data_IF_664013550978
#
_entry.id   IF_664013550978
#
_cell.length_a   1.000
_cell.length_b   1.000
_cell.length_c   1.000
_cell.angle_alpha   90.00
_cell.angle_beta   90.00
_cell.angle_gamma   90.00
#
_symmetry.space_group_name_H-M   'P 1'
#
loop_
_entity.id
_entity.type
_entity.pdbx_description
1 polymer ?
#
# COMPACT_ATOMS: atom_id res chain seq x y z
N UNK A 1 8.43 -5.63 -2.28
CA UNK A 1 7.58 -5.98 -1.93
C UNK A 1 6.19 -6.03 -2.38
N UNK A 2 5.57 -7.10 -2.38
CA UNK A 2 3.95 -7.00 -3.19
C UNK A 2 2.91 -7.15 -1.57
N UNK A 3 1.99 -5.77 -1.94
CA UNK A 3 1.01 -6.13 -0.65
C UNK A 3 -0.19 -5.73 -1.55
N UNK A 4 -1.64 -6.46 -0.89
CA UNK A 4 -3.00 -5.98 -1.13
C UNK A 4 -3.24 -5.08 -0.18
N UNK A 5 -3.99 -4.14 -0.49
CA UNK A 5 -4.94 -3.09 0.25
C UNK A 5 -5.99 -3.78 0.89
N UNK A 6 -6.71 -3.31 1.70
CA UNK A 6 -7.79 -4.41 2.25
C UNK A 6 -8.77 -3.38 2.32
N UNK A 7 -7.84 -1.89 2.90
CA UNK A 7 -9.06 -0.80 3.40
C UNK A 7 -10.32 -0.59 1.72
N UNK A 8 -11.04 0.31 2.03
CA UNK A 8 -11.92 0.69 0.85
C UNK A 8 -11.11 1.84 -0.23
N UNK A 9 -11.81 1.94 -1.28
CA UNK A 9 -10.97 2.93 -2.28
C UNK A 9 -10.79 4.42 -1.68
N UNK A 10 -9.91 4.91 -1.71
CA UNK A 10 -9.56 6.05 -1.27
C UNK A 10 -8.76 7.11 -2.50
N UNK A 11 -10.13 7.32 -2.82
CA UNK A 11 -9.82 8.82 -3.79
C UNK A 11 -9.34 8.03 -4.98
N UNK A 12 -7.71 9.13 -5.39
CA UNK A 12 -7.43 8.55 -6.63
C UNK A 12 -5.64 7.80 -6.21
N UNK A 13 -5.92 6.98 -4.57
CA UNK A 13 -4.46 6.38 -4.35
C UNK A 13 -4.30 5.31 -4.20
N UNK A 14 -5.51 4.94 -3.84
CA UNK A 14 -6.04 3.40 -2.82
C UNK A 14 -7.20 2.88 -3.59
N UNK A 15 -6.95 1.33 -4.37
CA UNK A 15 -8.26 0.81 -4.65
C UNK A 15 -8.21 -0.37 -4.14
N UNK A 16 -9.60 -0.25 -3.48
CA UNK A 16 -9.91 -1.79 -2.75
C UNK A 16 -9.30 -3.00 -3.28
N UNK A 17 -8.99 -4.17 -2.83
CA UNK A 17 -8.55 -5.40 -3.04
C UNK A 17 -7.55 -5.45 -4.27
N UNK A 18 -6.45 -4.15 -4.25
CA UNK A 18 -5.72 -3.71 -5.76
C UNK A 18 -4.14 -4.15 -4.80
N UNK A 19 -3.35 -4.74 -5.64
CA UNK A 19 -1.94 -5.31 -5.24
C UNK A 19 -1.07 -4.58 -5.70
N UNK A 20 -0.23 -3.60 -4.70
CA UNK A 20 0.65 -2.61 -5.06
C UNK A 20 2.16 -3.02 -4.63
N UNK A 21 3.23 -2.06 -5.40
CA UNK A 21 4.45 -2.25 -5.08
C UNK A 21 4.93 -1.62 -3.47
N UNK A 22 5.31 -2.37 -2.49
CA UNK A 22 6.15 -1.52 -1.30
C UNK A 22 7.35 -1.51 -1.11
N UNK A 23 7.97 -0.71 -0.99
CA UNK A 23 8.95 -0.63 -0.97
C UNK A 23 10.23 -0.69 0.39
N UNK A 24 9.35 0.21 1.46
CA UNK A 24 9.86 -0.02 2.73
C UNK A 24 8.68 -0.48 3.77
N UNK A 25 9.28 -0.58 4.68
CA UNK A 25 8.55 -0.56 6.02
C UNK A 25 9.51 0.07 6.95
N UNK A 26 9.00 1.33 7.90
CA UNK A 26 9.32 2.40 8.38
C UNK A 26 8.12 2.57 9.25
N UNK A 27 8.27 2.12 11.27
CA UNK A 27 7.78 2.40 12.13
C UNK A 27 6.00 2.49 11.98
N UNK A 28 5.51 1.26 11.60
CA UNK A 28 4.39 1.03 11.40
C UNK A 28 3.78 1.45 9.84
N UNK A 29 4.23 2.39 9.45
CA UNK A 29 4.10 2.75 7.92
C UNK A 29 4.86 1.66 6.67
N UNK A 30 4.07 1.55 5.79
CA UNK A 30 4.32 1.09 4.72
C UNK A 30 4.55 1.55 3.23
N UNK A 31 6.14 2.47 2.53
CA UNK A 31 6.04 2.93 1.51
C UNK A 31 5.41 2.39 0.31
N UNK A 32 4.17 2.92 -0.27
CA UNK A 32 3.75 1.93 -1.39
C UNK A 32 3.58 2.98 -2.17
N UNK A 33 4.20 2.46 -3.68
CA UNK A 33 4.13 3.19 -4.85
C UNK A 33 2.47 3.41 -5.15
N UNK A 34 1.83 4.40 -5.10
CA UNK A 34 0.09 4.55 -4.87
C UNK A 34 -0.50 4.72 -6.72
N UNK A 35 -1.75 4.28 -6.90
CA UNK A 35 -2.22 4.46 -8.01
C UNK A 35 -1.83 5.82 -8.91
N UNK A 36 -1.49 6.92 -7.73
CA UNK A 36 -0.85 8.15 -8.54
C UNK A 36 0.32 7.85 -9.30
N UNK A 37 0.98 6.97 -8.88
CA UNK A 37 2.38 6.37 -9.17
C UNK A 37 4.01 6.98 -8.73
N UNK A 38 3.13 7.96 -7.21
CA UNK A 38 4.44 8.56 -6.51
C UNK A 38 4.55 7.32 -5.26
N UNK A 39 5.32 7.51 -4.66
CA UNK A 39 5.55 6.51 -3.25
C UNK A 39 5.41 7.77 -1.91
N UNK A 40 4.41 7.02 -1.58
CA UNK A 40 4.16 7.47 0.44
C UNK A 40 3.43 6.54 1.37
N UNK A 41 3.70 7.37 2.35
CA UNK A 41 3.70 5.98 3.43
C UNK A 41 2.41 6.21 4.01
N UNK A 42 1.34 4.68 3.65
CA UNK A 42 0.45 4.53 4.54
C UNK A 42 0.36 3.48 5.73
N UNK A 43 -0.49 3.61 6.67
CA UNK A 43 -0.68 2.71 7.44
C UNK A 43 -0.74 0.94 7.26
N UNK A 44 0.33 0.59 7.66
CA UNK A 44 0.04 -1.14 7.39
C UNK A 44 -0.48 -1.71 7.86
N UNK A 45 -1.45 -1.32 8.60
CA UNK A 45 -2.79 -2.65 9.13
C UNK A 45 -3.84 -2.55 8.34
N UNK A 46 -3.50 -1.40 6.95
CA UNK A 46 -4.44 -1.33 6.02
C UNK A 46 -3.98 -2.73 4.81
N UNK A 47 -2.69 -3.08 5.13
CA UNK A 47 -2.03 -3.69 3.94
C UNK A 47 -1.94 -5.48 4.33
N UNK A 48 -1.80 -6.62 3.38
CA UNK A 48 -1.73 -7.94 3.37
C UNK A 48 -0.25 -8.24 2.31
N UNK A 49 0.95 -8.27 3.30
CA UNK A 49 1.92 -8.76 2.66
C UNK A 49 1.85 -9.72 1.54
N UNK A 50 1.97 -9.96 0.21
CA UNK A 50 1.36 -11.22 -0.71
C UNK A 50 2.97 -11.67 -1.26
N UNK A 51 3.79 -11.32 -1.12
CA UNK A 51 5.12 -11.65 -1.33
C UNK A 51 5.99 -10.75 -0.84
N UNK A 52 7.34 -11.11 -0.46
CA UNK A 52 8.64 -10.19 0.04
C UNK A 52 9.32 -9.82 -1.18
#
# INVERSE_FOLDING_TARGET
MKVRYLGNTEGISLTKNKIYEALDYEEGFLRVIDDTGEDYLYDSEKFQVIEE
#
